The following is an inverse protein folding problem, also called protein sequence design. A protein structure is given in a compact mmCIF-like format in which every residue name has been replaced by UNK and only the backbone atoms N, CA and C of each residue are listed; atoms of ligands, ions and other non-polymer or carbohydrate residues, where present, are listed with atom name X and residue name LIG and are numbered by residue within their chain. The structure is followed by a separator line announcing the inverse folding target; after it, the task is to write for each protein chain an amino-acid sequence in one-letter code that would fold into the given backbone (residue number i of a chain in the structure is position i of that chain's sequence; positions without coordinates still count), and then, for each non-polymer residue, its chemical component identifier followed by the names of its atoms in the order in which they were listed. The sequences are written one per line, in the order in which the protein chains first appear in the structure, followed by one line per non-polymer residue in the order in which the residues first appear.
data_IF_903403077174
#
_entry.id   IF_903403077174
#
_cell.length_a   1.000
_cell.length_b   1.000
_cell.length_c   1.000
_cell.angle_alpha   90.00
_cell.angle_beta   90.00
_cell.angle_gamma   90.00
#
_symmetry.space_group_name_H-M   'P 1'
#
loop_
_entity.id
_entity.type
_entity.pdbx_description
1 polymer ?
#
# COMPACT_ATOMS: atom_id res chain seq x y z
N UNK A 1 -29.59 -50.00 -29.60
CA UNK A 1 -28.68 -49.27 -29.48
C UNK A 1 -29.71 -47.81 -29.35
N UNK A 2 -29.41 -47.04 -28.07
CA UNK A 2 -30.30 -46.25 -27.78
C UNK A 2 -29.21 -44.91 -28.35
N UNK A 3 -30.07 -43.93 -29.13
CA UNK A 3 -29.34 -42.57 -29.96
C UNK A 3 -29.65 -41.69 -28.59
N UNK A 4 -28.68 -41.16 -28.06
CA UNK A 4 -28.73 -40.00 -27.52
C UNK A 4 -28.70 -38.59 -28.14
N UNK A 5 -29.70 -38.00 -27.94
CA UNK A 5 -30.10 -36.32 -28.98
C UNK A 5 -28.77 -35.50 -28.28
N UNK A 6 -27.82 -35.17 -28.86
CA UNK A 6 -26.75 -34.00 -28.25
C UNK A 6 -27.93 -32.77 -28.83
N UNK A 7 -28.48 -32.09 -27.73
CA UNK A 7 -28.95 -31.12 -27.45
C UNK A 7 -27.73 -30.02 -27.91
N UNK A 8 -27.21 -29.31 -29.11
CA UNK A 8 -26.11 -28.32 -29.38
C UNK A 8 -26.95 -26.52 -28.95
N UNK A 9 -25.89 -26.22 -28.34
CA UNK A 9 -26.07 -24.75 -27.91
C UNK A 9 -26.66 -24.13 -29.50
N UNK A 10 -27.60 -22.99 -29.17
CA UNK A 10 -28.05 -22.22 -30.58
C UNK A 10 -26.76 -21.14 -30.44
N UNK A 11 -26.84 -20.85 -31.64
CA UNK A 11 -26.14 -19.70 -31.94
C UNK A 11 -26.67 -18.37 -31.43
N UNK A 12 -28.02 -18.52 -31.30
CA UNK A 12 -28.87 -17.11 -30.36
C UNK A 12 -28.54 -17.34 -29.12
N UNK A 13 -28.33 -17.86 -28.62
CA UNK A 13 -27.65 -18.47 -27.27
C UNK A 13 -26.32 -17.79 -27.09
N UNK A 14 -25.44 -18.18 -27.58
CA UNK A 14 -24.39 -17.62 -27.75
C UNK A 14 -24.33 -16.32 -27.79
N UNK A 15 -25.51 -15.31 -28.57
CA UNK A 15 -25.34 -13.94 -29.07
C UNK A 15 -25.88 -12.97 -27.37
N UNK A 16 -26.70 -13.64 -27.19
CA UNK A 16 -27.69 -13.25 -25.88
C UNK A 16 -26.68 -13.25 -25.14
N UNK A 17 -26.00 -14.17 -24.34
CA UNK A 17 -25.06 -14.55 -23.92
C UNK A 17 -23.68 -13.23 -23.67
N UNK A 18 -23.12 -12.98 -24.44
CA UNK A 18 -22.33 -12.06 -25.16
C UNK A 18 -22.82 -10.63 -24.98
N UNK A 19 -23.93 -10.08 -25.31
CA UNK A 19 -24.32 -8.98 -25.10
C UNK A 19 -24.36 -8.80 -23.50
N UNK A 20 -25.30 -9.88 -22.90
CA UNK A 20 -25.71 -9.57 -21.46
C UNK A 20 -24.43 -9.72 -20.65
N UNK A 21 -22.90 -10.39 -20.67
CA UNK A 21 -22.23 -10.39 -20.58
C UNK A 21 -20.95 -8.63 -20.24
N UNK A 22 -21.49 -8.43 -21.82
CA UNK A 22 -20.55 -6.88 -22.39
C UNK A 22 -21.17 -5.44 -21.67
N UNK A 23 -22.28 -5.81 -21.50
CA UNK A 23 -23.39 -4.71 -20.59
C UNK A 23 -22.82 -4.67 -18.73
N UNK A 24 -23.10 -5.82 -18.49
CA UNK A 24 -22.43 -6.21 -17.12
C UNK A 24 -20.81 -5.68 -17.20
N UNK A 25 -20.07 -6.07 -17.70
CA UNK A 25 -18.35 -5.90 -18.02
C UNK A 25 -18.34 -4.24 -18.37
N UNK A 26 -19.16 -3.51 -19.49
CA UNK A 26 -19.04 -1.89 -19.24
C UNK A 26 -19.53 -1.18 -17.75
N UNK A 27 -20.18 -1.69 -17.06
CA UNK A 27 -20.86 -1.03 -15.57
C UNK A 27 -19.64 -1.70 -14.39
N UNK A 28 -18.96 -3.08 -14.75
CA UNK A 28 -18.04 -3.41 -13.84
C UNK A 28 -16.57 -3.12 -13.71
N UNK A 29 -16.05 -2.31 -15.12
CA UNK A 29 -14.83 -1.88 -14.65
C UNK A 29 -14.66 -0.57 -14.64
N UNK A 30 -15.46 0.15 -14.50
CA UNK A 30 -15.29 1.60 -13.92
C UNK A 30 -15.08 1.89 -12.67
N UNK A 31 -16.27 0.76 -12.27
CA UNK A 31 -15.84 0.45 -10.82
C UNK A 31 -14.93 0.04 -10.01
N UNK A 32 -14.94 -1.33 -10.48
CA UNK A 32 -13.50 -1.79 -10.05
C UNK A 32 -12.38 -1.37 -10.00
N UNK A 33 -12.14 0.06 -11.41
CA UNK A 33 -10.85 0.87 -10.81
C UNK A 33 -10.95 1.72 -9.56
N UNK A 34 -11.84 2.13 -9.55
CA UNK A 34 -11.68 3.06 -8.08
C UNK A 34 -11.96 2.19 -7.10
N UNK A 35 -12.43 0.93 -7.12
CA UNK A 35 -12.44 0.21 -5.70
C UNK A 35 -10.61 -0.31 -5.14
N UNK A 36 -10.01 0.07 -6.60
CA UNK A 36 -8.78 -0.92 -6.21
C UNK A 36 -7.56 0.55 -5.63
N UNK A 37 -8.19 1.51 -5.91
CA UNK A 37 -7.26 2.53 -5.86
C UNK A 37 -8.30 2.95 -4.11
N UNK A 38 -9.08 3.21 -4.05
CA UNK A 38 -9.73 3.31 -2.81
C UNK A 38 -9.32 1.92 -1.75
N UNK A 39 -8.46 0.95 -1.93
CA UNK A 39 -8.12 -0.20 -1.41
C UNK A 39 -6.78 -0.16 -0.60
N UNK A 40 -6.20 0.35 -1.99
CA UNK A 40 -4.70 0.63 -1.97
C UNK A 40 -4.32 2.10 -0.77
N UNK A 41 -4.94 2.60 -0.93
CA UNK A 41 -4.93 4.20 -0.22
C UNK A 41 -5.44 3.68 1.64
N UNK A 42 -6.38 2.67 1.76
CA UNK A 42 -7.33 2.25 3.19
C UNK A 42 -5.76 1.46 3.68
N UNK A 43 -5.18 0.66 2.54
CA UNK A 43 -3.93 -0.27 3.24
C UNK A 43 -2.66 0.39 3.19
N UNK A 44 -2.23 1.71 2.99
CA UNK A 44 -1.35 2.64 3.02
C UNK A 44 -1.69 3.06 4.30
N UNK A 45 -2.77 3.82 4.60
CA UNK A 45 -2.91 4.26 5.91
C UNK A 45 -2.88 3.40 6.85
N UNK A 46 -3.66 1.98 6.95
CA UNK A 46 -3.09 1.08 8.14
C UNK A 46 -1.61 0.26 8.10
N UNK A 47 -0.73 0.73 6.73
CA UNK A 47 0.62 0.51 7.17
C UNK A 47 1.09 2.05 8.23
N UNK A 48 1.37 2.61 7.55
CA UNK A 48 1.17 4.00 8.11
C UNK A 48 0.80 4.41 9.60
N UNK A 49 -0.21 3.31 10.26
CA UNK A 49 -0.61 4.04 11.81
C UNK A 49 -0.08 2.86 12.32
N UNK A 50 0.03 1.78 11.51
CA UNK A 50 1.14 0.43 12.49
C UNK A 50 2.07 0.68 12.62
N UNK A 51 3.37 1.71 11.25
CA UNK A 51 4.54 2.12 11.88
C UNK A 51 4.76 2.91 12.77
N UNK A 52 3.59 4.38 13.05
CA UNK A 52 3.55 5.04 14.16
C UNK A 52 3.47 4.38 15.57
N UNK A 53 2.37 3.22 15.20
CA UNK A 53 2.41 2.49 16.88
C UNK A 53 3.93 1.88 16.98
N UNK A 54 4.33 1.21 15.98
CA UNK A 54 5.20 0.42 16.54
C UNK A 54 6.61 1.42 16.97
N UNK A 55 6.55 2.88 16.37
CA UNK A 55 7.43 3.88 16.66
C UNK A 55 7.57 4.20 17.66
N UNK A 56 6.33 4.08 18.14
CA UNK A 56 5.48 5.01 19.81
C UNK A 56 5.95 3.78 20.97
N UNK A 57 6.19 2.57 20.35
CA UNK A 57 6.10 1.18 21.12
C UNK A 57 7.57 1.25 21.68
N UNK A 58 8.60 1.14 20.48
CA UNK A 58 9.65 1.16 20.88
C UNK A 58 10.28 2.33 21.86
N UNK A 59 10.08 3.80 21.48
CA UNK A 59 10.11 4.88 22.37
C UNK A 59 9.88 4.40 23.55
N UNK A 60 8.54 3.90 24.25
CA UNK A 60 8.27 3.25 25.40
C UNK A 60 9.41 1.91 26.01
N UNK A 61 9.82 1.54 24.97
CA UNK A 61 10.38 0.46 25.56
C UNK A 61 11.96 1.14 26.11
N UNK A 62 12.48 1.56 25.29
CA UNK A 62 13.61 2.58 25.45
C UNK A 62 13.64 3.58 26.83
N UNK A 63 12.63 3.84 26.89
CA UNK A 63 12.17 4.82 28.06
C UNK A 63 12.71 3.86 29.40
N UNK A 64 12.02 3.01 29.57
CA UNK A 64 12.41 2.32 30.73
C UNK A 64 13.65 1.70 30.57
N UNK A 65 14.12 1.37 29.46
CA UNK A 65 15.47 1.21 29.29
C UNK A 65 16.22 2.33 29.99
N UNK A 66 15.68 3.71 30.81
CA UNK A 66 16.41 4.98 31.15
C UNK A 66 16.67 5.51 29.12
N UNK A 67 16.87 5.32 28.76
CA UNK A 67 17.14 5.77 27.02
C UNK A 67 15.89 6.62 26.51
N UNK A 68 16.15 7.85 26.50
CA UNK A 68 14.74 8.97 25.80
C UNK A 68 15.23 9.30 24.61
N UNK A 69 16.13 8.95 23.97
CA UNK A 69 16.03 8.88 22.29
C UNK A 69 15.31 8.21 21.57
N UNK A 70 15.04 8.73 20.18
CA UNK A 70 13.55 7.81 19.68
C UNK A 70 14.89 7.00 18.47
N UNK A 71 14.25 6.03 17.80
CA UNK A 71 15.04 4.95 17.21
C UNK A 71 15.49 5.87 16.48
N UNK A 72 16.91 5.53 15.80
CA UNK A 72 17.95 6.03 15.19
C UNK A 72 17.49 5.36 13.44
N UNK A 73 16.69 4.43 13.47
CA UNK A 73 16.21 3.53 12.23
C UNK A 73 15.54 2.86 12.19
N UNK A 74 14.20 2.86 11.78
CA UNK A 74 12.93 1.79 11.86
C UNK A 74 13.32 0.67 10.85
N UNK A 75 14.03 0.43 10.25
CA UNK A 75 14.82 -0.56 9.33
C UNK A 75 15.30 -1.45 9.46
N UNK A 76 15.46 -1.41 10.80
CA UNK A 76 16.95 -2.53 11.46
C UNK A 76 18.09 -2.31 11.07
N UNK A 77 17.85 -2.45 9.67
CA UNK A 77 19.49 -2.33 8.72
C UNK A 77 19.14 -1.66 7.76
N UNK A 78 19.67 -0.24 7.53
CA UNK A 78 19.85 1.08 6.32
C UNK A 78 20.00 0.54 5.36
N UNK A 79 20.60 -1.03 4.99
CA UNK A 79 20.69 -1.30 3.34
C UNK A 79 20.10 -2.60 3.16
N UNK A 80 18.94 -2.84 3.67
CA UNK A 80 17.89 -4.06 3.61
C UNK A 80 16.83 -3.13 2.72
N UNK A 81 16.88 -3.35 1.55
CA UNK A 81 16.14 -2.86 0.36
C UNK A 81 15.26 -3.85 -0.01
N UNK A 82 14.97 -4.89 0.65
CA UNK A 82 14.06 -5.74 0.57
C UNK A 82 12.90 -6.12 1.56
N UNK A 83 12.75 -5.48 2.38
CA UNK A 83 12.03 -5.55 3.54
C UNK A 83 12.31 -3.98 4.33
N UNK A 84 11.14 -3.64 4.64
CA UNK A 84 11.02 -2.24 5.23
C UNK A 84 10.65 -2.16 6.76
N UNK A 85 10.70 -1.04 7.52
CA UNK A 85 10.03 -0.94 8.94
C UNK A 85 10.70 -2.38 9.94
N UNK A 86 11.40 -3.14 9.87
CA UNK A 86 11.86 -4.60 10.42
C UNK A 86 11.83 -3.54 12.28
N UNK A 87 12.75 -2.45 12.23
CA UNK A 87 12.69 -1.83 13.89
C UNK A 87 11.56 -1.66 14.72
N UNK A 88 10.22 -1.71 14.04
CA UNK A 88 8.98 -1.09 14.50
C UNK A 88 8.36 -2.34 14.16
N UNK A 89 7.95 -2.78 12.98
CA UNK A 89 7.16 -4.01 12.85
C UNK A 89 7.28 -5.43 13.45
N UNK A 90 6.69 -6.17 13.90
CA UNK A 90 7.17 -7.51 13.93
C UNK A 90 7.51 -8.55 13.29
N UNK A 91 6.68 -7.65 11.42
CA UNK A 91 7.07 -8.35 10.15
C UNK A 91 7.32 -7.38 9.57
N UNK A 92 8.38 -6.87 8.71
CA UNK A 92 8.75 -6.15 7.94
C UNK A 92 7.72 -6.16 6.70
N UNK A 93 7.45 -4.63 5.86
CA UNK A 93 6.62 -4.68 4.85
C UNK A 93 7.73 -5.37 3.46
N UNK A 94 7.69 -6.08 2.57
CA UNK A 94 8.26 -6.41 1.57
C UNK A 94 8.33 -5.01 0.58
N UNK A 95 9.72 -4.57 0.21
CA UNK A 95 9.81 -3.50 -0.41
C UNK A 95 9.47 -3.81 -2.24
N UNK A 96 8.55 -2.77 -2.71
CA UNK A 96 8.30 -3.52 -4.30
C UNK A 96 7.76 -2.28 -5.05
N UNK A 97 8.70 -1.57 -5.82
CA UNK A 97 7.96 -0.43 -6.84
C UNK A 97 6.60 -0.61 -7.72
N UNK A 98 5.67 -1.31 -6.96
CA UNK A 98 4.55 -1.60 -7.65
C UNK A 98 3.22 -0.90 -6.43
N UNK A 99 2.10 -0.48 -7.48
CA UNK A 99 1.57 0.52 -6.91
C UNK A 99 0.75 -0.39 -5.62
N UNK A 100 -0.02 0.58 -4.60
CA UNK A 100 0.10 -0.05 -2.90
C UNK A 100 0.76 -0.79 -2.40
N UNK A 101 2.44 -0.71 -3.00
CA UNK A 101 3.42 -1.10 -1.97
C UNK A 101 4.34 0.17 -1.51
N UNK A 102 4.82 -0.13 -0.69
CA UNK A 102 5.89 0.46 -0.36
C UNK A 102 7.35 -0.43 -0.80
N UNK A 103 8.47 1.33 -1.21
CA UNK A 103 9.63 0.70 -1.33
C UNK A 103 10.59 2.04 -1.07
N UNK A 104 11.44 1.61 -1.17
CA UNK A 104 12.89 2.76 -1.00
C UNK A 104 13.61 2.93 -2.05
N UNK A 105 13.89 3.82 -2.48
CA UNK A 105 14.95 4.78 -3.54
C UNK A 105 16.46 4.35 -3.22
N UNK A 106 16.72 4.44 -1.75
CA UNK A 106 18.38 4.65 -1.36
C UNK A 106 18.14 3.95 -0.14
N UNK A 107 18.86 2.85 0.29
CA UNK A 107 19.70 1.94 1.42
C UNK A 107 19.79 3.75 1.88
N UNK A 108 19.43 4.04 3.76
CA UNK A 108 19.68 4.57 5.00
C UNK A 108 19.73 6.04 4.73
N UNK A 109 18.72 6.65 4.39
CA UNK A 109 17.75 8.00 4.46
C UNK A 109 16.81 8.61 5.03
N UNK A 110 16.18 7.41 5.93
CA UNK A 110 14.86 7.73 6.80
C UNK A 110 13.57 8.15 5.85
N UNK A 111 13.72 8.08 4.72
CA UNK A 111 13.19 8.38 3.26
C UNK A 111 12.43 6.68 2.79
N UNK A 112 10.84 6.61 2.70
CA UNK A 112 9.71 5.97 2.48
C UNK A 112 9.36 5.92 1.35
N UNK A 113 8.97 5.28 0.17
CA UNK A 113 8.18 5.64 -0.66
C UNK A 113 6.42 4.71 -0.52
N UNK A 114 5.63 5.15 -1.00
CA UNK A 114 4.18 4.72 -1.07
C UNK A 114 3.72 5.32 -2.07
N UNK A 115 3.44 4.21 -3.03
CA UNK A 115 2.87 4.37 -4.59
C UNK A 115 1.93 4.38 -4.68
N UNK A 116 1.13 5.53 -4.75
CA UNK A 116 -0.26 5.68 -4.59
C UNK A 116 -0.91 6.41 -6.28
N UNK A 117 -1.75 5.86 -6.68
CA UNK A 117 -2.33 7.23 -7.79
C UNK A 117 -1.46 7.27 -8.82
N UNK A 118 -0.66 6.20 -9.07
CA UNK A 118 1.09 6.29 -10.39
C UNK A 118 1.12 7.54 -9.99
N UNK A 119 1.78 7.74 -8.28
CA UNK A 119 2.56 8.53 -8.06
C UNK A 119 3.63 8.24 -6.91
N UNK A 120 4.69 8.56 -6.55
CA UNK A 120 5.26 8.24 -5.44
C UNK A 120 5.44 9.52 -4.17
N UNK A 121 4.86 8.77 -3.21
CA UNK A 121 4.32 9.53 -2.01
C UNK A 121 5.66 9.61 -1.24
N UNK A 122 6.04 10.85 -1.05
CA UNK A 122 7.71 10.19 -0.13
C UNK A 122 7.07 10.55 1.40
N UNK A 123 7.57 9.27 2.35
CA UNK A 123 7.65 9.88 3.53
C UNK A 123 8.94 9.63 3.84
N UNK A 124 9.27 10.50 5.42
CA UNK A 124 10.47 11.02 6.00
C UNK A 124 10.06 10.43 7.37
N UNK A 125 10.95 9.67 8.34
CA UNK A 125 11.00 9.89 9.99
C UNK A 125 12.03 10.42 9.93
N UNK A 126 11.51 11.17 11.06
CA UNK A 126 12.75 12.27 11.46
C UNK A 126 12.79 11.77 13.12
N UNK A 127 14.40 11.37 13.29
CA UNK A 127 14.86 10.34 14.23
C UNK A 127 14.93 11.26 15.37
N UNK A 128 14.83 12.98 14.98
CA UNK A 128 14.85 13.95 16.49
C UNK A 128 13.62 13.83 17.28
N UNK A 129 12.22 13.87 16.53
CA UNK A 129 11.22 13.98 16.92
C UNK A 129 10.14 12.76 16.81
N UNK A 130 10.85 11.85 16.32
CA UNK A 130 9.96 10.62 16.28
C UNK A 130 8.52 10.54 15.34
N UNK A 131 8.88 11.46 14.33
CA UNK A 131 7.40 11.92 13.34
C UNK A 131 7.74 10.72 12.16
N UNK A 132 6.67 10.62 11.91
CA UNK A 132 6.69 9.52 10.52
C UNK A 132 5.64 10.48 9.65
N UNK A 133 6.05 11.12 8.86
CA UNK A 133 5.12 11.85 7.69
C UNK A 133 5.61 12.34 6.51
N UNK A 134 4.52 12.50 5.07
CA UNK A 134 4.69 13.16 4.24
C UNK A 134 4.66 14.51 4.17
N UNK A 135 4.97 15.13 2.98
CA UNK A 135 4.70 16.40 2.73
C UNK A 135 3.65 16.82 2.13
N UNK A 136 2.58 17.66 2.88
CA UNK A 136 1.49 17.86 2.12
C UNK A 136 1.07 19.11 1.64
N UNK A 137 2.13 19.81 1.16
CA UNK A 137 2.35 21.10 0.66
C UNK A 137 3.32 20.63 -1.07
N UNK A 138 3.58 19.27 -1.04
CA UNK A 138 4.88 19.14 -2.26
C UNK A 138 3.76 18.96 -3.48
N UNK A 139 4.10 19.70 -4.72
CA UNK A 139 3.82 19.96 -5.68
C UNK A 139 3.22 18.52 -6.53
N UNK A 140 3.93 17.55 -6.60
CA UNK A 140 3.50 16.26 -7.28
C UNK A 140 2.35 15.43 -6.42
N UNK A 141 2.94 15.37 -5.61
CA UNK A 141 2.08 14.11 -4.78
C UNK A 141 1.85 14.86 -3.21
N UNK A 142 1.58 16.07 -2.77
CA UNK A 142 0.82 16.52 -1.80
C UNK A 142 -1.00 16.42 -1.82
N UNK A 143 -1.43 16.04 -2.63
CA UNK A 143 -2.97 15.53 -2.58
C UNK A 143 -2.91 13.85 -2.29
N UNK A 144 -2.19 13.16 -3.00
CA UNK A 144 -2.01 11.92 -2.30
C UNK A 144 -1.68 11.36 -0.96
N UNK A 145 -0.98 12.37 -0.82
CA UNK A 145 -0.25 12.38 0.75
C UNK A 145 -1.43 13.22 1.66
N UNK A 146 -2.19 13.76 1.12
CA UNK A 146 -3.59 14.09 2.11
C UNK A 146 -4.29 12.74 2.72
N UNK A 147 -4.32 12.43 1.39
CA UNK A 147 -5.51 11.20 1.33
C UNK A 147 -5.22 10.09 1.56
N UNK A 148 -3.61 9.73 2.26
CA UNK A 148 -3.25 8.75 2.94
C UNK A 148 -2.78 9.35 4.57
N UNK A 149 -2.98 10.53 5.28
CA UNK A 149 -2.83 10.99 6.31
C UNK A 149 -4.05 11.39 7.23
N UNK A 150 -4.81 11.82 6.54
CA UNK A 150 -6.40 12.40 6.83
C UNK A 150 -7.75 11.18 6.54
#
# INVERSE_FOLDING_TARGET
MKKTKKNGFTMIEMVFVIVVLGILAAIAVPRFAVTRTDAQISKGRSDIASIRSGIINERQTRIIQGDSSWISDINLDLNNTSTLFGGVLMYGIPSEDTEGHWYTATAGNGSYIFKSEGQDVVFTYDDTTGIFTCNRTHATYGEACKHLID
#
